data_IF_792262475607
#
_entry.id   IF_792262475607
#
_cell.length_a   1.000
_cell.length_b   1.000
_cell.length_c   1.000
_cell.angle_alpha   90.00
_cell.angle_beta   90.00
_cell.angle_gamma   90.00
#
_symmetry.space_group_name_H-M   'P 1'
#
loop_
_entity.id
_entity.type
_entity.pdbx_description
1 polymer ?
#
# COMPACT_ATOMS: atom_id res chain seq x y z
N UNK A 1 23.43 -18.43 6.21
CA UNK A 1 22.03 -18.15 6.34
C UNK A 1 20.97 -18.85 5.61
N UNK A 2 19.43 -18.63 6.28
CA UNK A 2 18.83 -19.09 5.31
C UNK A 2 17.34 -18.15 5.37
N UNK A 3 16.98 -17.67 4.37
CA UNK A 3 16.18 -16.62 4.58
C UNK A 3 14.39 -16.89 4.13
N UNK A 4 13.64 -17.48 4.27
CA UNK A 4 12.62 -17.79 3.88
C UNK A 4 11.34 -16.80 3.95
N UNK A 5 10.72 -16.45 3.48
CA UNK A 5 9.41 -15.66 3.16
C UNK A 5 8.14 -16.24 2.88
N UNK A 6 7.02 -16.78 3.56
CA UNK A 6 5.75 -17.08 3.31
C UNK A 6 5.84 -16.03 2.57
N UNK A 7 4.95 -15.97 1.06
CA UNK A 7 4.24 -15.58 0.42
C UNK A 7 2.81 -15.34 0.47
N UNK A 8 1.71 -14.62 0.65
CA UNK A 8 0.27 -14.50 0.44
C UNK A 8 -0.22 -13.65 -0.24
N UNK A 9 0.76 -12.82 -0.92
CA UNK A 9 0.32 -11.62 -1.58
C UNK A 9 0.38 -11.64 -3.20
N UNK A 10 1.37 -12.38 -3.69
CA UNK A 10 1.58 -12.86 -4.58
C UNK A 10 2.65 -14.44 -5.04
N UNK A 11 2.16 -15.08 -6.23
CA UNK A 11 3.05 -16.35 -6.40
C UNK A 11 4.29 -16.19 -5.80
N UNK A 12 4.43 -17.55 -5.01
CA UNK A 12 6.36 -18.08 -4.60
C UNK A 12 6.47 -19.08 -5.75
N UNK A 13 7.19 -17.75 -6.63
CA UNK A 13 7.64 -17.96 -8.03
C UNK A 13 9.76 -18.05 -7.88
N UNK A 14 9.83 -18.14 -9.25
CA UNK A 14 11.60 -17.90 -9.51
C UNK A 14 12.00 -16.49 -9.14
N UNK A 15 10.66 -15.61 -10.02
CA UNK A 15 10.90 -13.91 -9.39
C UNK A 15 10.82 -13.47 -8.07
N UNK A 16 9.69 -14.06 -7.60
CA UNK A 16 9.61 -13.90 -6.19
C UNK A 16 11.15 -14.53 -5.13
N UNK A 17 11.85 -15.57 -5.78
CA UNK A 17 12.93 -16.34 -5.07
C UNK A 17 14.61 -14.72 -5.45
N UNK A 18 14.10 -14.44 -6.64
CA UNK A 18 15.38 -14.06 -6.75
C UNK A 18 15.47 -13.03 -6.54
N UNK A 19 14.01 -11.65 -6.37
CA UNK A 19 13.73 -10.34 -5.54
C UNK A 19 14.51 -10.79 -4.32
N UNK A 20 14.00 -11.62 -3.75
CA UNK A 20 14.49 -11.82 -2.44
C UNK A 20 15.91 -11.69 -2.13
N UNK A 21 16.28 -12.75 -2.69
CA UNK A 21 17.97 -12.56 -3.00
C UNK A 21 18.69 -11.42 -3.16
N UNK A 22 17.90 -10.83 -4.17
CA UNK A 22 19.08 -9.57 -4.65
C UNK A 22 19.04 -8.61 -3.31
N UNK A 23 17.58 -8.57 -2.78
CA UNK A 23 17.12 -7.37 -1.92
C UNK A 23 18.08 -7.84 -0.27
N UNK A 24 18.55 -9.13 -0.15
CA UNK A 24 18.80 -9.20 1.23
C UNK A 24 20.87 -9.01 0.57
N UNK A 25 20.98 -9.38 -0.65
CA UNK A 25 22.25 -9.06 -0.92
C UNK A 25 22.42 -7.68 -1.21
N UNK A 26 21.81 -6.93 -1.28
CA UNK A 26 22.10 -5.16 -1.35
C UNK A 26 21.96 -4.59 0.22
N UNK A 27 21.40 -5.61 1.19
CA UNK A 27 21.67 -4.97 2.30
C UNK A 27 22.55 -5.76 3.03
N UNK A 28 23.73 -6.11 2.35
CA UNK A 28 25.15 -6.95 2.70
C UNK A 28 26.01 -6.06 2.98
N UNK A 29 26.52 -5.72 4.37
CA UNK A 29 27.64 -4.64 4.21
C UNK A 29 29.24 -5.70 4.53
N UNK A 30 30.45 -5.24 3.93
CA UNK A 30 31.54 -5.96 3.81
C UNK A 30 32.19 -6.28 5.46
N UNK A 31 31.45 -5.63 6.06
CA UNK A 31 31.98 -6.33 7.75
C UNK A 31 30.96 -7.47 8.58
N UNK A 32 30.00 -7.75 7.93
CA UNK A 32 29.04 -9.03 7.99
C UNK A 32 29.69 -10.13 7.50
N UNK A 33 30.72 -10.60 6.23
CA UNK A 33 31.60 -11.20 6.01
C UNK A 33 30.99 -12.37 5.21
N UNK A 34 29.84 -12.28 4.64
CA UNK A 34 29.10 -13.10 3.40
C UNK A 34 30.47 -13.53 2.83
N UNK A 35 30.40 -14.79 2.21
CA UNK A 35 31.39 -15.84 1.22
C UNK A 35 30.97 -15.41 0.29
N UNK A 36 31.71 -15.17 -1.06
CA UNK A 36 31.86 -15.66 -2.18
C UNK A 36 30.50 -16.02 -2.80
N UNK A 37 29.45 -15.34 -3.78
CA UNK A 37 28.08 -15.49 -4.16
C UNK A 37 27.14 -14.86 -3.58
N UNK A 38 27.31 -14.36 -2.22
CA UNK A 38 25.94 -13.71 -1.53
C UNK A 38 25.04 -14.55 -1.48
N UNK A 39 23.87 -13.76 -1.28
CA UNK A 39 22.47 -14.15 -1.11
C UNK A 39 21.84 -14.97 -2.71
N UNK A 40 21.72 -16.08 -2.39
CA UNK A 40 20.96 -16.92 -3.82
C UNK A 40 19.66 -17.61 -3.50
N UNK A 41 19.13 -17.59 -4.70
CA UNK A 41 17.73 -18.21 -4.80
C UNK A 41 18.16 -19.77 -4.62
N UNK A 42 17.73 -20.45 -3.42
CA UNK A 42 17.62 -21.68 -2.64
C UNK A 42 16.54 -22.66 -2.61
N UNK A 43 15.58 -22.26 -3.03
CA UNK A 43 14.35 -23.34 -2.83
C UNK A 43 13.27 -22.29 -3.29
N UNK A 44 12.23 -22.27 -3.44
CA UNK A 44 10.59 -22.65 -4.17
C UNK A 44 9.43 -23.59 -3.63
N UNK A 45 8.62 -23.29 -2.98
CA UNK A 45 7.68 -24.55 -1.90
C UNK A 45 6.36 -23.96 -2.43
N UNK A 46 6.07 -24.18 -4.30
CA UNK A 46 4.31 -23.14 -4.08
C UNK A 46 3.34 -24.00 -3.37
N UNK A 47 3.44 -25.17 -3.17
CA UNK A 47 2.15 -26.19 -2.21
C UNK A 47 2.20 -25.30 -0.95
N UNK A 48 3.76 -24.69 -0.09
CA UNK A 48 3.56 -23.98 1.29
C UNK A 48 3.26 -22.36 1.02
N UNK A 49 3.58 -21.85 -0.46
CA UNK A 49 3.91 -20.64 -0.60
C UNK A 49 4.89 -19.94 0.03
N UNK A 50 6.52 -20.55 -0.14
CA UNK A 50 7.57 -20.01 0.44
C UNK A 50 8.93 -19.99 -0.56
N UNK A 51 9.20 -19.05 -0.66
CA UNK A 51 10.14 -18.31 -1.22
C UNK A 51 11.53 -18.51 -0.18
N UNK A 52 12.92 -19.10 -0.63
CA UNK A 52 13.84 -18.93 0.57
C UNK A 52 15.15 -19.17 -0.57
N UNK A 53 16.03 -17.86 0.21
CA UNK A 53 17.45 -16.98 -0.15
C UNK A 53 18.20 -17.73 0.59
N UNK A 54 19.58 -18.38 0.38
CA UNK A 54 20.85 -18.46 1.23
C UNK A 54 22.17 -17.83 0.45
N UNK A 55 22.98 -17.89 2.28
CA UNK A 55 24.29 -17.19 1.30
C UNK A 55 24.76 -17.77 2.70
N UNK A 56 26.23 -17.67 2.36
CA UNK A 56 27.32 -18.47 3.46
C UNK A 56 28.08 -17.46 4.08
N UNK A 57 28.29 -17.45 5.76
CA UNK A 57 29.08 -16.30 6.10
C UNK A 57 30.55 -16.87 6.97
N UNK A 58 31.48 -15.88 6.80
CA UNK A 58 32.94 -16.63 6.88
C UNK A 58 32.84 -16.94 8.24
N UNK A 59 31.90 -16.70 9.36
CA UNK A 59 31.57 -16.86 10.82
C UNK A 59 30.53 -17.13 11.10
N UNK A 60 30.38 -17.46 12.32
CA UNK A 60 28.86 -17.56 12.58
C UNK A 60 28.82 -16.07 13.81
N UNK A 61 29.79 -14.91 13.78
CA UNK A 61 29.26 -14.08 14.43
C UNK A 61 28.75 -12.82 13.32
N UNK A 62 29.63 -13.22 12.10
CA UNK A 62 29.31 -12.22 10.82
C UNK A 62 27.90 -12.26 10.80
N UNK A 63 26.90 -13.79 10.87
CA UNK A 63 25.91 -14.30 10.61
C UNK A 63 24.65 -14.02 11.22
N UNK A 64 25.38 -13.73 12.66
CA UNK A 64 24.56 -13.26 13.92
C UNK A 64 24.68 -11.90 13.60
N UNK A 65 24.97 -11.17 13.32
CA UNK A 65 25.57 -9.61 13.12
C UNK A 65 24.50 -9.07 12.41
N UNK A 66 24.44 -9.98 10.91
CA UNK A 66 23.31 -9.86 10.04
C UNK A 66 22.03 -10.24 10.37
N UNK A 67 21.98 -10.89 11.06
CA UNK A 67 20.74 -11.62 11.53
C UNK A 67 19.91 -10.71 12.49
N UNK A 68 20.73 -9.98 13.52
CA UNK A 68 20.71 -8.69 14.34
C UNK A 68 20.48 -7.63 13.67
N UNK A 69 20.86 -7.43 12.18
CA UNK A 69 20.78 -6.21 11.72
C UNK A 69 19.17 -6.00 10.74
N UNK A 70 18.84 -7.33 10.52
CA UNK A 70 17.39 -8.06 9.82
C UNK A 70 16.49 -7.76 11.39
N UNK A 71 16.52 -8.03 12.37
CA UNK A 71 15.54 -7.94 13.26
C UNK A 71 15.31 -6.52 13.25
N UNK A 72 16.44 -5.61 13.67
CA UNK A 72 16.51 -4.45 14.15
C UNK A 72 15.71 -3.25 13.10
N UNK A 73 15.90 -2.91 11.77
CA UNK A 73 15.58 -2.69 10.72
C UNK A 73 15.79 -3.29 9.19
N UNK A 74 16.59 -4.00 9.09
CA UNK A 74 16.38 -4.94 7.81
C UNK A 74 15.13 -5.43 7.27
N UNK A 75 14.40 -6.48 8.07
CA UNK A 75 13.29 -6.52 8.23
C UNK A 75 12.32 -5.65 7.61
N UNK A 76 12.07 -4.58 8.06
CA UNK A 76 11.17 -3.38 7.41
C UNK A 76 11.66 -3.03 6.12
N UNK A 77 13.03 -2.86 5.95
CA UNK A 77 13.34 -2.65 4.48
C UNK A 77 13.63 -3.49 3.25
N UNK A 78 13.43 -4.62 3.74
CA UNK A 78 13.18 -6.27 2.74
C UNK A 78 12.29 -6.23 2.51
N UNK A 79 10.84 -6.13 3.85
CA UNK A 79 9.33 -6.25 2.99
C UNK A 79 9.11 -5.21 2.35
N UNK A 80 9.46 -3.72 2.41
CA UNK A 80 9.23 -2.69 1.29
C UNK A 80 9.70 -3.43 -0.20
N UNK A 81 11.29 -3.82 -0.08
CA UNK A 81 11.99 -4.43 -1.46
C UNK A 81 11.31 -5.33 -2.13
N UNK A 82 10.58 -6.61 -1.37
CA UNK A 82 10.20 -7.56 -2.10
C UNK A 82 8.66 -7.52 -2.23
N UNK A 83 8.18 -5.90 -1.91
CA UNK A 83 6.57 -6.11 -1.98
C UNK A 83 6.22 -6.93 -1.09
N UNK A 84 6.45 -7.04 0.29
CA UNK A 84 5.46 -7.87 1.33
C UNK A 84 4.26 -7.03 1.93
N UNK A 85 3.42 -8.60 1.70
CA UNK A 85 1.85 -8.19 2.18
C UNK A 85 0.93 -9.04 2.53
N UNK A 86 0.19 -8.32 3.50
CA UNK A 86 -0.66 -9.90 3.54
C UNK A 86 -2.21 -9.58 2.76
N UNK A 87 -2.69 -10.88 3.13
CA UNK A 87 -3.81 -10.90 2.34
C UNK A 87 -5.28 -11.23 2.65
N UNK A 88 -6.32 -10.43 2.81
CA UNK A 88 -7.66 -10.92 3.20
C UNK A 88 -7.92 -11.85 2.33
N UNK A 89 -8.65 -13.18 2.86
CA UNK A 89 -9.41 -13.84 2.37
C UNK A 89 -10.85 -13.56 3.05
N UNK A 90 -11.72 -13.80 2.01
CA UNK A 90 -13.26 -13.52 2.72
C UNK A 90 -13.55 -15.03 2.79
N UNK A 91 -14.12 -15.24 3.98
CA UNK A 91 -14.79 -16.44 4.09
C UNK A 91 -16.47 -16.34 4.72
N UNK A 92 -17.34 -16.95 5.13
CA UNK A 92 -18.77 -17.29 5.68
C UNK A 92 -18.41 -16.60 7.18
N UNK A 93 -17.67 -16.38 7.82
CA UNK A 93 -17.15 -15.97 9.33
C UNK A 93 -17.03 -13.91 9.22
N UNK A 94 -16.53 -13.49 7.68
CA UNK A 94 -16.05 -12.63 7.50
C UNK A 94 -14.34 -12.78 6.95
N UNK A 95 -13.89 -11.48 6.90
CA UNK A 95 -12.27 -11.49 6.38
C UNK A 95 -11.32 -12.13 6.89
N UNK A 96 -11.02 -13.49 7.07
CA UNK A 96 -9.81 -13.95 7.45
C UNK A 96 -8.57 -13.34 6.84
N UNK A 97 -7.55 -12.63 8.00
CA UNK A 97 -5.78 -12.07 7.65
C UNK A 97 -5.24 -13.72 7.09
N UNK A 98 -4.84 -13.38 5.94
CA UNK A 98 -3.67 -14.35 5.99
C UNK A 98 -2.30 -13.82 5.64
N UNK A 99 -1.36 -14.25 6.40
CA UNK A 99 0.07 -13.41 7.35
C UNK A 99 0.97 -13.58 6.00
N UNK A 100 1.84 -12.99 5.69
CA UNK A 100 2.88 -13.09 5.19
C UNK A 100 4.06 -12.93 6.44
N UNK A 101 5.19 -13.53 6.30
CA UNK A 101 5.70 -14.00 7.63
C UNK A 101 7.60 -13.93 6.65
N UNK A 102 8.27 -13.04 7.17
CA UNK A 102 9.51 -13.53 6.81
C UNK A 102 10.82 -13.90 7.92
N UNK A 103 11.12 -15.23 7.58
CA UNK A 103 12.08 -16.01 8.78
C UNK A 103 13.58 -15.80 8.18
N UNK A 104 14.62 -15.19 8.97
CA UNK A 104 15.65 -15.75 8.53
C UNK A 104 16.34 -16.65 9.85
N UNK A 105 17.31 -17.56 9.63
CA UNK A 105 17.58 -18.96 9.98
C UNK A 105 19.39 -19.04 9.99
N UNK A 106 19.96 -18.49 10.99
CA UNK A 106 20.94 -19.18 10.85
C UNK A 106 21.58 -20.03 11.40
N UNK A 107 22.44 -20.83 10.71
CA UNK A 107 23.24 -22.92 10.71
C UNK A 107 24.34 -22.81 11.13
N UNK A 108 24.85 -23.58 12.22
CA UNK A 108 26.28 -23.80 11.79
C UNK A 108 26.72 -24.85 11.12
N UNK A 109 26.05 -25.20 10.35
CA UNK A 109 26.56 -25.85 9.05
C UNK A 109 25.36 -25.80 7.91
N UNK A 110 25.03 -25.42 6.42
CA UNK A 110 24.32 -25.72 5.70
C UNK A 110 23.93 -27.27 5.55
N UNK A 111 23.48 -27.79 6.37
CA UNK A 111 23.05 -29.31 5.93
C UNK A 111 21.71 -30.02 6.74
N UNK A 112 20.91 -30.25 6.49
CA UNK A 112 19.01 -30.70 6.39
C UNK A 112 19.25 -30.44 8.01
N UNK A 113 20.69 -31.23 8.17
CA UNK A 113 20.08 -32.03 10.19
C UNK A 113 20.91 -30.72 11.01
N UNK A 114 21.04 -29.61 10.66
CA UNK A 114 22.03 -28.87 11.14
C UNK A 114 21.06 -27.95 12.04
N UNK A 115 21.46 -27.96 13.49
CA UNK A 115 20.50 -26.94 14.40
C UNK A 115 20.51 -25.71 14.17
N UNK A 116 19.53 -24.93 14.46
CA UNK A 116 19.74 -23.42 14.22
C UNK A 116 20.57 -23.01 15.23
N UNK A 117 21.37 -22.05 14.58
CA UNK A 117 22.22 -20.85 15.78
C UNK A 117 21.35 -20.18 16.13
N UNK A 118 20.72 -19.22 15.27
CA UNK A 118 19.98 -18.01 15.39
C UNK A 118 19.05 -18.13 14.08
N UNK A 119 17.60 -17.10 15.46
CA UNK A 119 16.15 -17.80 14.08
C UNK A 119 15.51 -16.24 14.85
N UNK A 120 15.44 -15.32 13.24
CA UNK A 120 14.76 -14.04 13.20
C UNK A 120 13.61 -13.99 12.75
N UNK A 121 12.66 -13.46 13.18
CA UNK A 121 11.07 -13.40 12.35
C UNK A 121 10.51 -12.43 12.61
N UNK A 122 9.78 -11.82 11.26
CA UNK A 122 9.09 -10.38 11.19
C UNK A 122 7.36 -11.12 10.61
N UNK A 123 7.05 -10.77 11.20
CA UNK A 123 5.26 -10.74 10.42
C UNK A 123 4.66 -9.39 10.77
N UNK A 124 4.02 -8.89 9.50
CA UNK A 124 3.18 -7.65 9.76
C UNK A 124 1.23 -8.26 10.56
N UNK A 125 1.45 -7.69 11.58
CA UNK A 125 -0.37 -8.21 12.38
C UNK A 125 -1.50 -8.18 11.29
N UNK A 126 -1.32 -9.45 11.66
CA UNK A 126 -2.88 -9.72 10.91
C UNK A 126 -3.52 -9.26 11.80
N UNK A 127 -3.81 -7.79 12.52
CA UNK A 127 -5.11 -7.63 12.57
C UNK A 127 -6.15 -7.53 11.41
N UNK A 128 -7.27 -7.77 11.12
CA UNK A 128 -8.12 -7.31 10.44
C UNK A 128 -8.02 -5.91 10.67
N UNK A 129 -7.78 -5.17 9.98
CA UNK A 129 -8.09 -3.35 9.95
C UNK A 129 -9.23 -3.50 10.82
N UNK A 130 -9.32 -3.43 12.01
CA UNK A 130 -10.04 -3.28 12.93
C UNK A 130 -11.60 -2.81 12.04
N UNK A 131 -12.33 -3.46 11.93
CA UNK A 131 -13.71 -3.04 11.12
C UNK A 131 -13.76 -1.60 12.17
N UNK A 132 -13.39 -0.19 12.09
CA UNK A 132 -13.69 0.86 11.54
C UNK A 132 -15.64 0.49 11.12
N UNK A 133 -16.17 0.40 12.32
CA UNK A 133 -17.40 0.18 12.07
C UNK A 133 -17.69 1.39 10.96
N UNK A 134 -17.60 0.80 9.65
CA UNK A 134 -17.64 2.00 8.78
C UNK A 134 -17.76 1.19 7.73
N UNK A 135 -18.96 0.17 7.32
CA UNK A 135 -19.53 0.54 6.14
C UNK A 135 -20.32 2.24 5.98
N UNK A 136 -20.05 2.93 5.61
CA UNK A 136 -21.53 3.90 5.53
C UNK A 136 -22.83 3.73 4.78
N UNK A 137 -23.30 2.96 5.42
CA UNK A 137 -24.55 2.83 4.86
C UNK A 137 -25.72 3.99 5.12
N UNK A 138 -25.15 4.91 5.26
CA UNK A 138 -26.14 6.18 5.46
C UNK A 138 -25.56 7.84 4.89
N UNK A 139 -24.88 7.78 3.76
CA UNK A 139 -24.15 8.56 3.02
C UNK A 139 -25.83 9.16 1.99
N UNK A 140 -25.71 10.57 1.95
CA UNK A 140 -26.62 10.94 1.07
C UNK A 140 -25.71 11.15 -0.65
N UNK A 141 -26.04 10.72 -1.71
CA UNK A 141 -25.19 10.88 -2.54
C UNK A 141 -25.53 12.27 -3.18
N UNK A 142 -26.33 12.93 -3.02
CA UNK A 142 -26.55 14.10 -3.43
C UNK A 142 -26.04 15.41 -2.91
N UNK A 143 -24.75 15.15 -1.92
CA UNK A 143 -24.26 15.81 -0.72
C UNK A 143 -22.78 16.02 -1.53
N UNK A 144 -22.33 15.18 -2.69
CA UNK A 144 -21.45 14.99 -3.65
C UNK A 144 -20.99 16.43 -4.24
N UNK A 145 -21.45 17.27 -4.23
CA UNK A 145 -21.37 18.98 -5.28
C UNK A 145 -21.66 20.04 -3.65
N UNK A 146 -21.55 19.26 -2.41
CA UNK A 146 -21.84 19.90 -1.21
C UNK A 146 -21.21 19.71 -0.13
N UNK A 147 -20.03 19.36 -0.32
CA UNK A 147 -18.69 19.86 0.45
C UNK A 147 -18.07 20.29 0.18
N UNK A 148 -17.10 21.39 0.82
CA UNK A 148 -15.75 22.22 0.39
C UNK A 148 -14.62 21.87 -0.12
N UNK A 149 -14.48 20.63 -0.32
CA UNK A 149 -12.62 19.81 -0.57
C UNK A 149 -13.06 19.23 -2.08
N UNK A 150 -11.57 20.48 -3.05
CA UNK A 150 -12.03 19.70 -4.08
C UNK A 150 -10.20 19.70 -4.37
N UNK A 151 -10.11 18.51 -5.14
CA UNK A 151 -8.74 18.08 -5.33
C UNK A 151 -8.28 18.51 -6.77
N UNK A 152 -6.78 19.28 -6.98
CA UNK A 152 -6.20 19.11 -8.39
C UNK A 152 -5.16 18.49 -8.37
N UNK A 153 -4.34 18.15 -9.35
CA UNK A 153 -2.88 17.45 -9.91
C UNK A 153 -2.07 19.23 -9.71
N UNK A 154 -1.34 19.01 -8.76
CA UNK A 154 -0.49 20.10 -8.62
C UNK A 154 0.88 20.39 -9.31
N UNK A 155 1.41 18.75 -9.32
CA UNK A 155 2.65 18.43 -9.50
C UNK A 155 2.60 17.00 -9.57
N UNK A 156 3.58 16.66 -10.37
CA UNK A 156 4.45 15.51 -10.59
C UNK A 156 5.68 15.63 -10.10
N UNK A 157 6.55 14.58 -10.13
CA UNK A 157 7.93 13.97 -9.73
C UNK A 157 8.74 13.11 -9.74
N UNK A 158 9.89 12.91 -9.79
CA UNK A 158 10.35 11.45 -9.80
C UNK A 158 11.85 11.39 -8.71
N UNK A 159 11.35 10.96 -7.62
CA UNK A 159 12.55 10.70 -6.63
C UNK A 159 12.57 9.52 -5.96
N UNK A 160 13.50 9.04 -5.25
CA UNK A 160 13.48 8.15 -4.41
C UNK A 160 12.94 8.56 -2.83
N UNK A 161 11.89 7.07 -2.85
CA UNK A 161 11.50 7.66 -1.38
C UNK A 161 11.41 5.99 -1.10
N UNK A 162 12.11 6.27 0.49
CA UNK A 162 12.31 5.33 1.36
C UNK A 162 13.30 4.39 0.55
N UNK A 163 14.17 4.73 -0.39
CA UNK A 163 15.36 3.55 -0.93
C UNK A 163 14.76 3.14 -2.18
N UNK A 164 13.51 3.56 -2.92
CA UNK A 164 13.14 3.22 -4.06
C UNK A 164 12.64 4.02 -5.31
N UNK A 165 12.81 3.97 -6.17
CA UNK A 165 12.71 5.29 -7.22
C UNK A 165 11.56 4.89 -7.55
N UNK A 166 10.61 6.33 -7.11
CA UNK A 166 9.22 6.86 -7.39
C UNK A 166 8.55 8.11 -7.88
N UNK A 167 7.37 7.45 -8.93
CA UNK A 167 6.87 8.94 -9.07
C UNK A 167 5.90 9.29 -8.21
N UNK A 168 5.95 10.89 -7.93
CA UNK A 168 5.31 11.37 -6.73
C UNK A 168 4.12 12.21 -7.23
N UNK A 169 2.60 12.29 -7.19
CA UNK A 169 1.75 13.06 -7.61
C UNK A 169 1.19 13.72 -6.55
N UNK A 170 1.35 14.66 -5.92
CA UNK A 170 0.68 15.86 -5.13
C UNK A 170 -0.91 16.51 -5.71
N UNK A 171 -1.64 16.60 -5.42
CA UNK A 171 -2.89 16.98 -5.40
C UNK A 171 -3.02 18.07 -4.11
N UNK A 172 -3.03 19.21 -4.89
CA UNK A 172 -3.57 20.23 -4.19
C UNK A 172 -5.11 20.34 -3.76
N UNK A 173 -5.38 20.47 -1.82
CA UNK A 173 -6.56 20.83 -1.93
C UNK A 173 -7.15 22.27 -1.84
N UNK A 174 -8.23 22.40 -3.05
CA UNK A 174 -8.88 23.95 -2.42
C UNK A 174 -9.96 24.06 -1.82
N UNK A 175 -10.32 24.92 -0.55
CA UNK A 175 -11.32 24.93 0.10
C UNK A 175 -12.30 26.18 -0.51
N UNK A 176 -13.47 25.59 -0.99
CA UNK A 176 -14.74 26.83 -1.06
C UNK A 176 -15.72 26.17 -0.15
N UNK A 177 -15.98 26.89 0.75
CA UNK A 177 -17.07 26.06 1.71
C UNK A 177 -18.52 27.45 1.12
N UNK A 178 -18.04 27.90 0.61
CA UNK A 178 -20.03 28.35 -0.69
C UNK A 178 -20.07 27.48 -1.20
N UNK A 179 -19.69 26.48 -2.25
CA UNK A 179 -20.04 25.67 -2.87
C UNK A 179 -21.32 24.58 -1.58
N UNK A 180 -20.99 24.69 -0.88
CA UNK A 180 -21.64 24.08 0.27
C UNK A 180 -23.37 24.42 0.88
N UNK A 181 -23.27 25.81 0.41
CA UNK A 181 -24.38 25.97 1.07
C UNK A 181 -25.02 25.94 2.43
N UNK A 182 -26.08 25.56 2.72
CA UNK A 182 -26.43 25.39 4.29
C UNK A 182 -26.67 23.34 4.42
N UNK A 183 -25.82 22.77 3.81
CA UNK A 183 -25.28 21.90 3.90
C UNK A 183 -24.53 21.24 4.86
N UNK A 184 -25.01 20.54 5.79
CA UNK A 184 -24.03 19.71 7.34
C UNK A 184 -22.81 19.32 7.00
N UNK A 185 -22.22 19.36 5.64
CA UNK A 185 -20.92 18.89 5.34
C UNK A 185 -20.10 20.56 4.87
N UNK A 186 -20.36 21.90 5.42
CA UNK A 186 -19.61 22.92 5.24
C UNK A 186 -18.51 23.31 6.44
N UNK A 187 -18.80 22.76 7.39
CA UNK A 187 -17.97 22.13 8.48
C UNK A 187 -17.09 20.66 8.58
N UNK A 188 -17.18 20.06 7.55
CA UNK A 188 -16.53 18.53 7.63
C UNK A 188 -15.09 19.13 7.92
N UNK A 189 -14.40 18.16 8.44
CA UNK A 189 -13.07 18.12 8.13
C UNK A 189 -12.68 16.99 7.22
N UNK A 190 -11.35 17.23 6.44
CA UNK A 190 -11.00 15.90 5.54
C UNK A 190 -9.70 15.10 6.32
N UNK A 191 -10.61 14.04 6.13
CA UNK A 191 -10.07 12.93 7.76
C UNK A 191 -9.18 12.01 6.75
N UNK A 192 -10.23 11.59 5.51
CA UNK A 192 -9.75 10.67 4.10
C UNK A 192 -10.28 11.05 2.67
N UNK A 193 -9.41 10.43 1.93
CA UNK A 193 -9.84 10.91 0.50
C UNK A 193 -9.25 8.84 -0.37
N UNK A 194 -10.52 8.98 -1.19
CA UNK A 194 -10.71 7.30 -1.46
C UNK A 194 -10.08 7.37 -3.20
N UNK A 195 -9.30 6.83 -3.71
CA UNK A 195 -8.85 7.00 -5.16
C UNK A 195 -9.61 5.56 -5.69
N UNK A 196 -10.17 5.91 -6.92
CA UNK A 196 -10.44 4.52 -7.89
C UNK A 196 -9.56 4.30 -8.50
N UNK A 197 -9.32 2.72 -8.34
CA UNK A 197 -7.98 2.53 -9.44
C UNK A 197 -8.44 1.55 -10.21
N UNK A 198 -7.92 1.79 -11.76
CA UNK A 198 -8.30 1.16 -12.62
C UNK A 198 -7.76 -0.48 -12.69
N UNK A 199 -6.97 -1.02 -11.80
CA UNK A 199 -6.89 -2.61 -11.84
C UNK A 199 -6.49 -2.93 -10.50
N UNK A 200 -7.27 -4.29 -10.00
CA UNK A 200 -6.81 -4.86 -9.08
C UNK A 200 -5.09 -5.23 -8.95
N UNK A 201 -4.19 -4.99 -9.70
CA UNK A 201 -2.81 -5.48 -9.80
C UNK A 201 -2.19 -3.91 -8.97
N UNK A 202 -2.70 -3.02 -9.16
CA UNK A 202 -2.33 -1.60 -8.79
C UNK A 202 -1.49 -1.15 -7.09
N UNK A 203 -2.21 -2.35 -6.46
CA UNK A 203 -1.60 -2.59 -5.04
C UNK A 203 -0.31 -1.95 -4.38
N UNK A 204 0.00 -2.82 -5.11
CA UNK A 204 1.52 -3.18 -4.84
C UNK A 204 2.58 -1.89 -5.45
N UNK A 205 1.75 -0.91 -6.80
CA UNK A 205 2.39 -0.06 -6.70
C UNK A 205 2.65 0.95 -6.18
N UNK A 206 1.55 1.22 -5.30
CA UNK A 206 1.44 2.26 -4.07
C UNK A 206 2.19 2.24 -2.77
N UNK A 207 3.61 3.10 -2.77
CA UNK A 207 4.17 2.57 -1.90
C UNK A 207 3.88 3.41 -0.23
N UNK A 208 2.96 4.73 -0.58
CA UNK A 208 1.81 5.08 0.64
C UNK A 208 1.69 6.56 -0.19
N UNK A 209 1.44 7.36 0.95
CA UNK A 209 1.00 8.73 0.55
C UNK A 209 1.83 9.87 2.09
N UNK A 210 1.70 11.07 1.47
CA UNK A 210 2.41 12.26 2.37
C UNK A 210 1.35 13.19 2.44
N UNK A 211 1.25 14.23 3.52
CA UNK A 211 0.35 15.02 3.69
C UNK A 211 1.21 16.62 3.72
N UNK A 212 1.00 17.51 3.34
CA UNK A 212 1.89 18.36 3.32
C UNK A 212 2.53 19.14 4.91
N UNK A 213 1.67 18.87 6.04
CA UNK A 213 1.10 19.02 6.94
C UNK A 213 2.31 18.01 8.02
N UNK A 214 2.70 16.95 7.00
CA UNK A 214 3.45 15.94 7.33
C UNK A 214 4.58 15.49 6.24
N UNK A 215 5.38 16.61 5.34
CA UNK A 215 5.84 16.01 3.94
C UNK A 215 6.71 14.98 4.17
N UNK A 216 7.47 14.21 5.49
CA UNK A 216 8.41 13.03 5.49
C UNK A 216 7.63 11.74 5.99
N UNK A 217 6.25 11.91 6.36
CA UNK A 217 5.83 11.00 7.50
C UNK A 217 5.07 10.32 6.22
N UNK A 218 5.42 9.51 5.25
CA UNK A 218 5.15 8.17 4.53
C UNK A 218 4.14 7.62 5.35
N UNK A 219 2.88 7.28 4.75
CA UNK A 219 2.08 6.75 5.51
C UNK A 219 1.56 5.45 4.37
N UNK A 220 1.62 4.27 4.73
CA UNK A 220 0.44 3.23 4.45
C UNK A 220 -0.15 3.90 3.99
N UNK A 221 -0.98 2.78 2.74
CA UNK A 221 -2.23 3.15 2.33
C UNK A 221 -3.09 1.96 3.20
N UNK A 222 -4.17 2.22 3.16
CA UNK A 222 -5.37 1.33 3.32
C UNK A 222 -5.99 0.93 2.15
N UNK A 223 -6.67 -0.39 1.53
CA UNK A 223 -7.13 -0.79 0.34
C UNK A 223 -8.55 -1.70 0.98
N UNK A 224 -9.21 -1.05 -0.33
CA UNK A 224 -10.30 -1.59 -0.33
C UNK A 224 -10.88 -2.60 -1.22
N UNK A 225 -11.44 -3.50 -1.62
CA UNK A 225 -12.13 -4.15 -2.71
C UNK A 225 -13.39 -3.90 -2.85
N UNK A 226 -13.99 -3.53 -3.74
CA UNK A 226 -15.18 -3.65 -3.79
C UNK A 226 -15.84 -4.10 -5.07
N UNK A 227 -16.99 -4.31 -5.31
CA UNK A 227 -17.35 -5.55 -6.72
C UNK A 227 -18.52 -4.30 -7.20
N UNK A 228 -18.93 -3.62 -8.50
CA UNK A 228 -19.57 -3.13 -9.04
C UNK A 228 -20.74 -4.39 -9.48
N UNK A 229 -21.94 -5.15 -8.86
CA UNK A 229 -22.20 -6.24 -9.60
C UNK A 229 -24.07 -5.27 -10.87
N UNK A 230 -23.31 -3.90 -10.91
CA UNK A 230 -24.21 -3.53 -11.53
C UNK A 230 -23.77 -3.63 -13.20
N UNK A 231 -22.69 -3.76 -13.51
CA UNK A 231 -21.49 -4.10 -14.60
C UNK A 231 -21.56 -5.39 -15.01
N UNK A 232 -21.93 -5.97 -16.30
CA UNK A 232 -22.40 -7.57 -16.94
C UNK A 232 -20.93 -7.74 -17.62
N UNK A 233 -20.28 -8.57 -17.11
CA UNK A 233 -20.12 -8.82 -15.71
C UNK A 233 -19.55 -8.30 -14.76
N UNK A 234 -19.78 -8.77 -13.81
CA UNK A 234 -19.73 -7.82 -12.51
C UNK A 234 -18.12 -7.47 -12.64
N UNK A 235 -17.66 -6.37 -12.40
CA UNK A 235 -16.21 -6.05 -12.22
C UNK A 235 -15.75 -5.60 -10.83
N UNK A 236 -14.82 -6.13 -10.78
CA UNK A 236 -13.78 -5.73 -8.87
C UNK A 236 -12.40 -4.09 -9.39
N UNK A 237 -12.71 -3.55 -8.50
CA UNK A 237 -11.68 -2.72 -8.24
C UNK A 237 -11.27 -2.45 -6.81
N UNK A 238 -10.13 -1.97 -6.67
CA UNK A 238 -9.31 -1.67 -5.75
C UNK A 238 -9.25 -0.09 -5.37
N UNK A 239 -9.30 0.40 -4.18
CA UNK A 239 -9.51 1.46 -3.46
C UNK A 239 -8.58 1.68 -2.73
N UNK A 240 -7.83 2.54 -3.26
CA UNK A 240 -7.08 3.08 -2.35
C UNK A 240 -7.45 4.51 -1.65
N UNK A 241 -6.88 4.29 -0.23
CA UNK A 241 -7.58 5.53 0.81
C UNK A 241 -6.19 5.93 1.52
N UNK A 242 -6.23 7.32 1.48
CA UNK A 242 -5.15 8.01 2.69
C UNK A 242 -5.98 8.79 3.20
N UNK A 243 -6.18 8.07 4.45
CA UNK A 243 -6.25 8.15 5.97
C UNK A 243 -5.41 9.30 6.60
N UNK A 244 -6.26 9.51 7.64
CA UNK A 244 -5.38 10.32 8.52
C UNK A 244 -4.97 11.49 8.22
N UNK A 245 -5.30 12.29 7.79
CA UNK A 245 -5.02 13.52 6.71
C UNK A 245 -5.22 14.83 7.72
N UNK A 246 -5.76 14.60 8.70
CA UNK A 246 -6.08 16.05 9.79
C UNK A 246 -6.11 16.74 9.02
N UNK A 247 -6.99 16.96 8.00
CA UNK A 247 -7.23 18.47 7.28
C UNK A 247 -8.80 18.95 7.85
N UNK A 248 -8.61 20.22 7.74
CA UNK A 248 -9.87 21.24 8.57
C UNK A 248 -10.46 21.89 7.39
N UNK A 249 -11.09 22.73 7.42
CA UNK A 249 -11.42 24.18 6.53
C UNK A 249 -10.36 25.00 6.79
N UNK A 250 -10.07 25.12 8.05
CA UNK A 250 -8.54 26.42 8.68
C UNK A 250 -7.51 25.45 7.75
N UNK A 251 -7.37 24.15 7.49
CA UNK A 251 -5.44 24.42 7.16
C UNK A 251 -5.65 23.16 6.38
N UNK A 252 -6.43 22.68 5.92
CA UNK A 252 -6.99 22.00 4.00
C UNK A 252 -6.75 23.25 3.12
N UNK A 253 -7.03 24.73 2.96
CA UNK A 253 -6.51 25.02 1.32
C UNK A 253 -4.88 25.65 1.51
N UNK A 254 -4.94 25.00 0.22
CA UNK A 254 -3.40 24.73 -0.61
C UNK A 254 -2.42 23.24 0.05
N UNK A 255 -3.09 22.73 1.47
CA UNK A 255 -2.31 21.53 2.13
C UNK A 255 -2.85 20.65 0.66
N UNK A 256 -1.12 20.04 0.66
CA UNK A 256 -0.57 18.42 -0.89
C UNK A 256 -1.07 17.22 0.37
N UNK A 257 -1.85 16.26 -0.72
CA UNK A 257 -2.07 14.83 -0.63
C UNK A 257 -0.93 14.35 -1.54
N UNK A 258 0.05 13.64 -1.43
CA UNK A 258 0.74 13.23 -2.15
C UNK A 258 0.70 11.20 -2.37
N UNK A 259 0.18 10.78 -3.90
CA UNK A 259 0.74 9.59 -3.71
C UNK A 259 2.01 8.99 -4.52
N UNK A 260 2.51 7.87 -3.92
CA UNK A 260 3.79 7.36 -4.22
C UNK A 260 3.73 6.55 -5.22
N UNK A 261 3.86 6.31 -6.29
CA UNK A 261 3.93 4.61 -6.95
C UNK A 261 5.51 4.54 -7.44
N UNK A 262 5.56 3.11 -7.28
CA UNK A 262 7.01 2.81 -8.15
C UNK A 262 6.93 2.90 -9.47
N UNK A 263 8.39 3.29 -9.70
CA UNK A 263 8.54 3.57 -11.44
C UNK A 263 8.64 2.24 -12.08
N UNK A 264 8.99 1.31 -11.63
CA UNK A 264 8.93 -0.41 -11.78
C UNK A 264 8.03 -1.04 -11.34
N UNK A 265 6.62 -1.12 -11.73
CA UNK A 265 5.33 -1.80 -10.87
C UNK A 265 4.71 -1.38 -12.43
N UNK A 266 3.40 -2.48 -11.93
CA UNK A 266 2.31 -2.80 -12.73
C UNK A 266 1.57 -1.13 -13.44
N UNK A 267 1.75 -0.27 -12.32
CA UNK A 267 0.96 1.02 -12.20
C UNK A 267 2.03 2.33 -11.44
N UNK A 268 2.74 2.26 -12.51
CA UNK A 268 3.66 3.87 -11.96
C UNK A 268 2.90 4.86 -12.31
N UNK A 269 2.29 5.11 -13.05
CA UNK A 269 1.52 6.36 -13.33
C UNK A 269 0.39 6.54 -13.06
N UNK A 270 -0.24 7.94 -12.50
CA UNK A 270 -1.95 7.97 -12.81
C UNK A 270 -3.13 7.07 -13.48
N UNK A 271 -2.51 7.54 -15.12
CA UNK A 271 -3.30 6.63 -16.29
C UNK A 271 -3.06 5.50 -15.87
N UNK A 272 -2.12 4.69 -15.45
CA UNK A 272 -2.61 3.22 -15.66
C UNK A 272 -2.53 3.18 -13.90
N UNK A 273 -2.85 3.91 -12.68
CA UNK A 273 -3.26 3.32 -11.75
C UNK A 273 -4.58 4.04 -11.39
N UNK A 274 -5.28 5.15 -12.03
CA UNK A 274 -6.38 5.62 -11.49
C UNK A 274 -7.55 4.64 -12.89
N UNK A 275 -8.92 4.98 -12.67
CA UNK A 275 -9.76 4.27 -13.48
C UNK A 275 -10.20 4.78 -13.94
N UNK A 276 -10.04 4.65 -15.70
CA UNK A 276 -10.15 5.85 -16.93
C UNK A 276 -8.99 7.07 -16.37
N UNK A 277 -7.87 7.13 -16.08
CA UNK A 277 -6.78 7.64 -16.10
C UNK A 277 -6.45 8.30 -16.81
N UNK A 278 -6.80 8.40 -18.16
CA UNK A 278 -6.51 8.92 -19.14
C UNK A 278 -7.47 10.15 -19.08
N UNK A 279 -8.51 10.49 -18.49
CA UNK A 279 -9.34 11.98 -17.74
C UNK A 279 -8.87 12.09 -16.45
N UNK A 280 -8.36 11.41 -15.69
CA UNK A 280 -8.28 11.67 -14.51
C UNK A 280 -8.69 10.86 -13.32
N UNK A 281 -8.07 11.14 -12.00
CA UNK A 281 -8.75 10.00 -11.36
C UNK A 281 -10.05 10.52 -10.53
N UNK A 282 -10.54 9.48 -10.50
CA UNK A 282 -12.37 9.85 -9.15
C UNK A 282 -12.33 9.78 -8.07
N UNK A 283 -12.02 9.96 -7.29
CA UNK A 283 -12.04 10.39 -6.01
C UNK A 283 -13.22 10.66 -4.99
N UNK A 284 -13.08 10.12 -3.58
CA UNK A 284 -14.12 11.01 -2.72
C UNK A 284 -13.77 11.05 -1.49
N UNK A 285 -14.32 12.12 -1.06
CA UNK A 285 -13.74 12.48 0.16
C UNK A 285 -15.01 12.42 1.92
N UNK A 286 -13.93 12.68 2.69
CA UNK A 286 -14.85 11.88 3.78
C UNK A 286 -14.32 12.54 5.38
N UNK A 287 -15.21 12.99 6.56
CA UNK A 287 -14.96 13.37 7.41
C UNK A 287 -14.68 11.98 8.50
N UNK A 288 -14.05 12.68 9.88
CA UNK A 288 -13.56 11.77 10.57
C UNK A 288 -14.89 11.20 11.89
N UNK A 289 -16.36 12.07 11.34
CA UNK A 289 -17.54 11.64 11.50
C UNK A 289 -18.02 9.93 11.58
N UNK A 290 -18.96 9.72 12.40
CA UNK A 290 -19.71 8.18 11.86
C UNK A 290 -20.82 8.50 10.89
N UNK A 291 -21.14 10.04 10.72
CA UNK A 291 -21.93 10.42 10.26
C UNK A 291 -21.57 11.14 9.03
N UNK A 292 -21.55 10.64 7.55
CA UNK A 292 -20.84 10.83 6.54
C UNK A 292 -21.52 12.22 5.71
N UNK A 293 -20.61 12.80 5.80
CA UNK A 293 -21.17 14.30 4.75
C UNK A 293 -21.61 14.13 3.18
N UNK A 294 -20.91 13.25 2.54
CA UNK A 294 -21.15 12.74 1.14
C UNK A 294 -21.08 11.41 1.24
N UNK A 295 -21.53 10.74 0.24
CA UNK A 295 -21.72 9.60 -0.64
C UNK A 295 -20.58 9.75 -1.78
N UNK A 296 -19.67 10.18 -1.75
CA UNK A 296 -19.32 9.90 -3.28
C UNK A 296 -18.95 8.50 -4.17
N UNK A 297 -19.45 7.58 -3.09
CA UNK A 297 -19.28 6.23 -3.52
C UNK A 297 -20.80 6.03 -3.62
N UNK A 298 -22.00 6.59 -3.76
CA UNK A 298 -23.09 6.01 -4.61
C UNK A 298 -23.61 5.81 -5.98
N UNK A 299 -23.34 4.78 -6.48
CA UNK A 299 -23.80 4.92 -8.25
C UNK A 299 -24.96 5.83 -8.14
N UNK A 300 -25.04 6.41 -9.48
CA UNK A 300 -26.33 6.97 -10.12
C UNK A 300 -27.27 5.92 -9.83
N UNK A 301 -28.53 6.08 -9.41
CA UNK A 301 -29.67 5.73 -9.57
C UNK A 301 -29.89 5.51 -10.78
N UNK A 302 -30.29 5.37 -11.55
CA UNK A 302 -30.83 5.41 -13.14
C UNK A 302 -29.57 5.01 -13.89
N UNK A 303 -28.21 5.38 -14.53
CA UNK A 303 -27.44 5.22 -15.41
C UNK A 303 -25.97 4.70 -15.34
N UNK A 304 -25.22 4.02 -14.24
CA UNK A 304 -24.33 3.56 -13.91
C UNK A 304 -23.51 3.50 -13.94
N UNK A 305 -23.56 5.00 -13.89
CA UNK A 305 -22.45 5.99 -13.70
C UNK A 305 -21.74 6.48 -12.18
N UNK A 306 -20.64 5.94 -12.18
CA UNK A 306 -19.96 6.59 -10.52
C UNK A 306 -19.97 8.17 -10.36
N UNK A 307 -21.03 8.45 -9.40
CA UNK A 307 -21.34 9.88 -8.66
C UNK A 307 -19.70 10.23 -7.88
N UNK A 308 -18.76 10.21 -9.17
CA UNK A 308 -17.75 11.12 -8.33
C UNK A 308 -17.26 12.09 -8.71
N UNK A 309 -16.78 12.67 -7.71
CA UNK A 309 -15.22 13.89 -8.26
C UNK A 309 -14.63 13.59 -9.42
N UNK A 310 -14.25 14.35 -9.89
CA UNK A 310 -12.95 14.08 -11.32
C UNK A 310 -12.38 15.20 -11.25
N UNK A 311 -10.79 15.13 -11.00
CA UNK A 311 -10.34 16.26 -11.49
C UNK A 311 -9.70 15.77 -13.05
N UNK A 312 -9.68 16.88 -14.22
CA UNK A 312 -9.57 16.87 -15.39
C UNK A 312 -7.51 16.70 -15.51
N UNK A 313 -6.68 15.99 -15.46
CA UNK A 313 -5.35 15.96 -15.95
C UNK A 313 -5.85 17.56 -17.10
N UNK A 314 -4.83 18.45 -16.76
CA UNK A 314 -4.70 19.16 -17.61
C UNK A 314 -3.82 19.13 -18.77
N UNK A 315 -4.65 19.03 -20.37
CA UNK A 315 -3.85 18.59 -21.14
C UNK A 315 -2.39 19.57 -21.74
#
# INVERSE_FOLDING_TARGET
MCVTWLITNQPADQGACDLLASSLQDMVLASYGVLNGGFVCNGINTGKREVTACADFATEAGGQAYGSMLDDTGFDMLKVAVGFGNVYVNSPSGPVCDPSAITATLFTKLTPSAAPCGVWRTADACAPPTPNGFPYCKCDPRLANRTPYTLSLKSKASRTVNGFPANVYCFSVKVDSAVCGSSRCCGMDLEKVEWLTDMTNCRQAAVGYTVSLKPTDVKMPVWARQTDNVMSPPQSFDVYKTNQLGLTVANANGAEICLILKQKSSCPTLDTFCSQGDIGCQYAVFDKTQSCCAEDWSLNAGDGSFSRRRFRLAH
#
